data_IF_193625901733
#
_entry.id   IF_193625901733
#
_cell.length_a   1.000
_cell.length_b   1.000
_cell.length_c   1.000
_cell.angle_alpha   90.00
_cell.angle_beta   90.00
_cell.angle_gamma   90.00
#
_symmetry.space_group_name_H-M   'P 1'
#
loop_
_entity.id
_entity.type
_entity.pdbx_description
1 polymer ?
#
# COMPACT_ATOMS: atom_id res chain seq x y z
N UNK A 1 10.41 -13.39 -2.05
CA UNK A 1 9.89 -11.99 -0.95
C UNK A 1 10.94 -11.54 -0.57
N UNK A 2 12.05 -11.49 0.21
CA UNK A 2 12.61 -11.03 0.70
C UNK A 2 13.57 -9.80 0.25
N UNK A 3 14.06 -10.35 -0.59
CA UNK A 3 15.39 -9.41 -1.68
C UNK A 3 14.74 -8.15 -1.65
N UNK A 4 13.31 -7.78 -1.82
CA UNK A 4 13.36 -6.39 -2.04
C UNK A 4 13.12 -6.00 -0.21
N UNK A 5 12.83 -7.01 0.94
CA UNK A 5 12.78 -5.90 2.05
C UNK A 5 14.04 -5.36 2.05
N UNK A 6 14.87 -6.25 2.28
CA UNK A 6 16.26 -6.43 2.55
C UNK A 6 16.89 -4.64 1.50
N UNK A 7 16.76 -4.88 0.34
CA UNK A 7 17.04 -3.73 -0.68
C UNK A 7 16.73 -2.45 0.41
N UNK A 8 15.15 -2.38 0.56
CA UNK A 8 14.44 -1.87 1.42
C UNK A 8 15.12 -0.80 2.37
N UNK A 9 15.44 -1.61 3.52
CA UNK A 9 16.24 -1.58 4.59
C UNK A 9 17.50 -1.11 4.54
N UNK A 10 18.25 -1.42 3.05
CA UNK A 10 19.80 -1.31 3.30
C UNK A 10 19.50 0.70 2.77
N UNK A 11 18.66 0.86 1.76
CA UNK A 11 18.25 2.17 1.20
C UNK A 11 18.02 3.02 2.33
N UNK A 12 17.00 2.94 3.28
CA UNK A 12 16.56 3.94 4.55
C UNK A 12 17.96 4.04 5.22
N UNK A 13 18.39 2.39 5.41
CA UNK A 13 20.01 2.94 6.28
C UNK A 13 20.74 3.92 5.72
N UNK A 14 21.50 3.69 4.80
CA UNK A 14 22.16 4.14 3.63
C UNK A 14 22.28 5.17 3.30
N UNK A 15 20.90 5.59 2.62
CA UNK A 15 20.47 6.92 2.45
C UNK A 15 20.06 8.14 3.59
N UNK A 16 20.65 9.39 3.70
CA UNK A 16 20.48 11.10 4.19
C UNK A 16 19.74 10.82 3.90
N UNK A 17 18.53 11.33 5.17
CA UNK A 17 17.04 11.86 5.36
C UNK A 17 16.70 12.59 4.50
N UNK A 18 17.27 14.15 3.84
CA UNK A 18 17.25 14.84 2.97
C UNK A 18 17.16 14.63 1.69
N UNK A 19 17.66 13.56 1.14
CA UNK A 19 17.60 12.32 0.39
C UNK A 19 16.20 11.51 -0.06
N UNK A 20 15.96 11.10 1.25
CA UNK A 20 14.67 10.59 1.45
C UNK A 20 13.45 11.28 0.83
N UNK A 21 13.60 12.59 1.41
CA UNK A 21 12.50 13.51 1.50
C UNK A 21 12.51 13.76 0.05
N UNK A 22 13.56 14.20 -0.78
CA UNK A 22 13.50 14.54 -2.37
C UNK A 22 13.10 13.25 -3.05
N UNK A 23 13.22 11.98 -3.08
CA UNK A 23 13.26 11.08 -3.22
C UNK A 23 11.12 10.50 -3.02
N UNK A 24 10.73 10.86 -2.11
CA UNK A 24 9.61 11.24 -1.61
C UNK A 24 8.87 12.20 -2.33
N UNK A 25 9.50 13.13 -2.61
CA UNK A 25 8.53 14.55 -3.48
C UNK A 25 8.67 13.90 -4.80
N UNK A 26 9.70 13.37 -5.58
CA UNK A 26 9.28 12.76 -6.88
C UNK A 26 8.13 12.02 -7.32
N UNK A 27 7.99 11.29 -6.16
CA UNK A 27 5.91 10.35 -6.01
C UNK A 27 4.92 10.70 -6.25
N UNK A 28 5.50 12.27 -5.72
CA UNK A 28 3.98 13.22 -5.74
C UNK A 28 3.25 13.36 -7.36
N UNK A 29 4.00 13.75 -8.72
CA UNK A 29 3.70 13.78 -9.67
C UNK A 29 2.88 12.42 -10.07
N UNK A 30 2.53 11.06 -9.62
CA UNK A 30 1.90 9.81 -9.36
C UNK A 30 0.45 10.32 -8.70
N UNK A 31 0.58 11.40 -7.78
CA UNK A 31 -0.78 11.54 -6.78
C UNK A 31 -1.64 11.33 -7.81
N UNK A 32 -1.58 11.81 -8.93
CA UNK A 32 -3.25 11.92 -9.96
C UNK A 32 -2.53 10.79 -11.25
N UNK A 33 -1.79 9.84 -11.09
CA UNK A 33 -1.91 8.89 -11.91
C UNK A 33 -2.41 7.79 -11.49
N UNK A 34 -3.75 7.28 -12.14
CA UNK A 34 -4.56 6.07 -12.14
C UNK A 34 -5.43 6.19 -11.12
N UNK A 35 -6.55 5.41 -10.71
CA UNK A 35 -7.56 5.67 -9.75
C UNK A 35 -6.57 5.84 -8.57
N UNK A 36 -7.58 6.65 -7.40
CA UNK A 36 -7.45 6.45 -6.40
C UNK A 36 -7.56 4.92 -5.51
N UNK A 37 -7.38 4.42 -4.45
CA UNK A 37 -7.37 3.20 -3.62
C UNK A 37 -8.76 3.25 -3.63
N UNK A 38 -9.86 4.31 -3.37
CA UNK A 38 -11.05 4.45 -2.96
C UNK A 38 -11.67 3.54 -4.88
N UNK A 39 -11.30 4.44 -5.38
CA UNK A 39 -12.24 4.12 -7.17
C UNK A 39 -11.96 2.64 -7.45
N UNK A 40 -10.37 2.55 -7.30
CA UNK A 40 -9.84 1.14 -7.21
C UNK A 40 -10.67 0.30 -6.06
N UNK A 41 -10.85 0.23 -5.51
CA UNK A 41 -11.54 -0.48 -4.72
C UNK A 41 -13.25 -1.05 -4.82
N UNK A 42 -13.70 0.37 -5.40
CA UNK A 42 -15.21 0.33 -5.49
C UNK A 42 -15.33 -0.10 -6.97
N UNK A 43 -14.41 -0.20 -7.90
CA UNK A 43 -14.38 -0.49 -8.89
C UNK A 43 -14.26 -2.48 -8.73
N UNK A 44 -12.88 -2.56 -7.91
CA UNK A 44 -13.17 -4.05 -7.52
C UNK A 44 -13.98 -4.71 -6.90
N UNK A 45 -14.83 -4.16 -6.37
CA UNK A 45 -16.23 -4.42 -5.62
C UNK A 45 -17.05 -4.83 -6.77
N UNK A 46 -17.37 -3.97 -7.79
CA UNK A 46 -18.24 -3.80 -8.86
C UNK A 46 -18.12 -4.84 -9.55
N UNK A 47 -16.93 -5.37 -9.75
CA UNK A 47 -16.03 -6.10 -10.38
C UNK A 47 -16.53 -7.57 -10.03
N UNK A 48 -15.94 -7.64 -8.41
CA UNK A 48 -16.77 -8.89 -7.93
C UNK A 48 -18.21 -9.62 -8.02
N UNK A 49 -18.93 -8.20 -7.64
CA UNK A 49 -20.34 -8.49 -7.96
C UNK A 49 -21.08 -8.89 -9.04
N UNK A 50 -20.35 -8.15 -10.18
CA UNK A 50 -20.85 -8.83 -11.57
C UNK A 50 -20.29 -10.33 -11.89
N UNK A 51 -19.45 -10.82 -11.41
CA UNK A 51 -19.24 -12.56 -11.59
C UNK A 51 -19.85 -13.14 -10.76
N UNK A 52 -20.82 -13.04 -9.91
CA UNK A 52 -21.54 -13.58 -9.21
C UNK A 52 -20.82 -14.57 -8.14
N UNK A 53 -19.58 -14.57 -7.37
CA UNK A 53 -19.09 -14.68 -6.51
C UNK A 53 -19.31 -13.59 -5.39
N UNK A 54 -20.47 -14.29 -4.91
CA UNK A 54 -20.78 -14.15 -3.45
C UNK A 54 -19.87 -14.61 -2.21
N UNK A 55 -19.00 -13.74 -1.95
CA UNK A 55 -18.43 -14.28 -0.94
C UNK A 55 -18.71 -14.42 0.38
N UNK A 56 -18.96 -15.69 0.25
CA UNK A 56 -19.52 -15.91 1.79
C UNK A 56 -18.03 -16.14 2.42
N UNK A 57 -17.33 -15.70 2.56
CA UNK A 57 -16.07 -15.45 3.46
C UNK A 57 -17.17 -14.07 4.60
N UNK A 58 -17.78 -14.58 5.66
CA UNK A 58 -18.25 -13.63 6.81
C UNK A 58 -16.67 -13.67 7.69
N UNK A 59 -15.49 -13.86 7.61
CA UNK A 59 -14.26 -13.75 7.94
C UNK A 59 -13.29 -12.53 7.39
N UNK A 60 -13.31 -12.30 6.47
CA UNK A 60 -12.64 -11.15 5.82
C UNK A 60 -12.86 -10.18 6.32
N UNK A 61 -13.47 -10.17 7.20
CA UNK A 61 -12.95 -8.31 8.07
C UNK A 61 -11.53 -8.24 7.15
N UNK A 62 -11.51 -6.90 6.31
CA UNK A 62 -10.69 -6.24 6.35
C UNK A 62 -10.09 -5.53 7.84
N UNK A 63 -9.79 -6.38 8.79
CA UNK A 63 -8.95 -6.22 10.07
C UNK A 63 -8.19 -5.22 8.97
N UNK A 64 -7.82 -3.89 9.29
CA UNK A 64 -6.88 -2.97 9.17
C UNK A 64 -6.12 -3.26 10.32
N UNK A 65 -4.89 -4.34 9.94
CA UNK A 65 -4.06 -5.22 11.04
C UNK A 65 -3.48 -3.63 11.77
N UNK A 66 -4.22 -3.46 13.17
CA UNK A 66 -4.44 -2.24 13.68
C UNK A 66 -2.43 -2.09 13.77
N UNK A 67 -1.89 -0.83 13.04
CA UNK A 67 -1.00 -0.48 12.73
C UNK A 67 -0.34 -0.82 13.79
N UNK A 68 0.45 -1.66 14.42
CA UNK A 68 1.87 -1.85 15.23
C UNK A 68 2.67 -1.12 14.73
N UNK A 69 2.62 0.32 14.73
CA UNK A 69 3.78 1.48 14.70
C UNK A 69 4.85 1.27 15.56
N UNK A 70 5.42 -0.12 15.48
CA UNK A 70 6.39 -0.69 15.82
C UNK A 70 8.01 -0.01 15.94
N UNK A 71 7.63 1.10 15.30
CA UNK A 71 9.06 2.46 15.26
C UNK A 71 8.45 3.94 15.84
N UNK A 72 8.18 3.68 17.13
CA UNK A 72 8.57 4.48 18.26
C UNK A 72 9.21 3.56 19.23
N UNK A 73 11.03 3.74 19.15
CA UNK A 73 11.55 3.48 20.12
C UNK A 73 12.61 4.16 19.57
#
# INVERSE_FOLDING_TARGET
MDAILEELKKYFRDTPQDQIQRDWAETEKFKTVGPTVHEYMNATKRYLDLDGWRIKNQNLILVNPKQTFGFLI
#
